data_IF_317515370966
#
_entry.id   IF_317515370966
#
_cell.length_a   1.000
_cell.length_b   1.000
_cell.length_c   1.000
_cell.angle_alpha   90.00
_cell.angle_beta   90.00
_cell.angle_gamma   90.00
#
_symmetry.space_group_name_H-M   'P 1'
#
loop_
_entity.id
_entity.type
_entity.pdbx_description
1 polymer ?
#
# COMPACT_ATOMS: atom_id res chain seq x y z
N UNK A 1 2.91 53.44 26.89
CA UNK A 1 3.17 52.76 26.08
C UNK A 1 3.61 51.27 26.49
N UNK A 2 4.38 50.98 27.78
CA UNK A 2 5.03 49.74 28.24
C UNK A 2 3.55 49.02 28.74
N UNK A 3 2.90 49.68 29.28
CA UNK A 3 1.61 48.74 29.72
C UNK A 3 0.44 47.79 28.82
N UNK A 4 0.41 49.11 27.58
CA UNK A 4 -0.35 48.83 26.54
C UNK A 4 0.89 47.29 25.61
N UNK A 5 1.88 47.30 25.86
CA UNK A 5 2.75 46.30 25.09
C UNK A 5 2.02 44.68 25.92
N UNK A 6 2.55 45.06 27.54
CA UNK A 6 2.17 43.83 28.06
C UNK A 6 0.49 43.44 27.89
N UNK A 7 0.02 44.19 28.16
CA UNK A 7 -1.49 43.78 27.58
C UNK A 7 -1.82 42.93 26.84
N UNK A 8 -1.19 43.35 25.71
CA UNK A 8 -1.27 43.09 24.46
C UNK A 8 -0.48 41.66 24.35
N UNK A 9 0.55 41.26 24.75
CA UNK A 9 1.18 39.96 25.18
C UNK A 9 0.33 39.50 26.10
N UNK A 10 0.02 39.68 26.86
CA UNK A 10 -0.91 38.87 28.24
C UNK A 10 -2.43 38.48 26.80
N UNK A 11 -3.33 39.28 26.28
CA UNK A 11 -4.08 38.87 25.84
C UNK A 11 -4.06 37.78 24.70
N UNK A 12 -2.77 37.60 24.25
CA UNK A 12 -2.27 37.34 23.08
C UNK A 12 -1.77 35.32 23.45
N UNK A 13 -1.19 35.44 24.71
CA UNK A 13 -1.00 34.22 25.42
C UNK A 13 -2.34 33.50 25.67
N UNK A 14 -3.22 34.20 26.53
CA UNK A 14 -4.25 33.74 26.62
C UNK A 14 -5.15 32.81 25.28
N UNK A 15 -5.33 34.09 24.29
CA UNK A 15 -5.73 33.16 23.14
C UNK A 15 -5.32 31.94 22.71
N UNK A 16 -3.94 32.06 22.76
CA UNK A 16 -2.82 30.63 22.36
C UNK A 16 -3.61 29.47 23.13
N UNK A 17 -3.36 29.45 24.70
CA UNK A 17 -3.88 28.80 25.29
C UNK A 17 -5.16 28.34 25.40
N UNK A 18 -6.91 29.17 24.97
CA UNK A 18 -7.75 28.76 24.71
C UNK A 18 -8.23 27.89 23.55
N UNK A 19 -6.96 28.50 22.57
CA UNK A 19 -6.90 27.69 20.90
C UNK A 19 -6.44 26.56 21.27
N UNK A 20 -5.28 25.99 22.16
CA UNK A 20 -5.08 24.72 22.59
C UNK A 20 -5.82 23.97 23.41
N UNK A 21 -6.51 24.13 24.13
CA UNK A 21 -7.54 23.83 24.91
C UNK A 21 -8.42 23.38 23.69
N UNK A 22 -9.60 24.19 23.13
CA UNK A 22 -10.39 23.96 22.34
C UNK A 22 -9.61 22.51 20.64
N UNK A 23 -8.45 23.16 20.40
CA UNK A 23 -8.09 21.88 19.18
C UNK A 23 -7.99 20.37 19.95
N UNK A 24 -7.39 21.12 21.19
CA UNK A 24 -7.42 19.23 22.19
C UNK A 24 -8.52 18.61 22.44
N UNK A 25 -9.79 19.15 22.59
CA UNK A 25 -10.83 18.86 23.01
C UNK A 25 -11.52 17.97 21.56
N UNK A 26 -12.03 18.91 20.51
CA UNK A 26 -11.94 18.77 19.15
C UNK A 26 -11.33 16.96 18.84
N UNK A 27 -10.11 17.30 19.28
CA UNK A 27 -9.69 15.82 18.71
C UNK A 27 -9.59 14.69 19.92
N UNK A 28 -9.99 15.07 21.39
CA UNK A 28 -10.48 13.85 22.27
C UNK A 28 -11.84 13.21 21.35
N UNK A 29 -12.92 14.36 21.40
CA UNK A 29 -14.16 14.04 20.70
C UNK A 29 -14.05 13.03 19.28
N UNK A 30 -12.94 13.03 18.08
CA UNK A 30 -12.49 12.78 17.40
C UNK A 30 -12.13 11.26 17.82
N UNK A 31 -11.10 11.05 18.23
CA UNK A 31 -10.90 9.48 18.78
C UNK A 31 -11.99 9.00 19.44
N UNK A 32 -12.71 9.55 20.19
CA UNK A 32 -13.54 8.73 20.60
C UNK A 32 -15.42 8.26 20.03
N UNK A 33 -14.70 9.00 18.44
CA UNK A 33 -15.75 8.80 17.24
C UNK A 33 -17.28 9.26 17.86
N UNK A 34 -17.17 10.65 18.48
CA UNK A 34 -17.96 11.27 19.02
C UNK A 34 -17.96 12.56 17.82
N UNK A 35 -18.33 11.62 16.80
CA UNK A 35 -17.76 12.85 15.40
C UNK A 35 -18.98 13.90 14.94
N UNK A 36 -19.92 14.18 15.50
CA UNK A 36 -20.78 15.51 15.40
C UNK A 36 -20.37 16.26 16.15
N UNK A 37 -19.57 16.16 17.77
CA UNK A 37 -19.03 16.98 18.80
C UNK A 37 -17.99 17.46 17.68
N UNK A 38 -16.96 16.47 17.13
CA UNK A 38 -15.78 17.03 17.08
C UNK A 38 -15.93 17.86 15.73
N UNK A 39 -17.23 17.32 14.59
CA UNK A 39 -17.28 18.32 13.81
C UNK A 39 -17.74 20.07 14.37
N UNK A 40 -18.57 20.00 14.98
CA UNK A 40 -18.63 21.55 15.60
C UNK A 40 -17.46 22.40 15.89
N UNK A 41 -16.82 21.73 16.84
CA UNK A 41 -15.49 22.04 17.40
C UNK A 41 -14.63 22.30 16.15
N UNK A 42 -14.10 21.30 15.07
CA UNK A 42 -13.47 21.55 13.97
C UNK A 42 -14.05 22.65 12.87
N UNK A 43 -15.37 22.88 12.77
CA UNK A 43 -15.62 24.14 11.93
C UNK A 43 -15.28 25.51 13.16
N UNK A 44 -15.84 25.30 14.08
CA UNK A 44 -15.44 26.71 14.72
C UNK A 44 -13.70 27.11 14.40
N UNK A 45 -13.09 25.85 15.03
CA UNK A 45 -11.42 25.89 14.89
C UNK A 45 -11.15 26.88 13.13
N UNK A 46 -11.99 26.12 12.55
CA UNK A 46 -11.63 26.73 11.07
C UNK A 46 -12.15 27.98 10.53
N UNK A 47 -13.14 28.72 10.84
CA UNK A 47 -13.60 29.72 10.93
C UNK A 47 -12.85 30.60 11.65
N UNK A 48 -12.29 30.34 12.50
CA UNK A 48 -11.48 31.24 13.62
C UNK A 48 -9.97 31.32 12.71
N UNK A 49 -9.48 30.06 12.12
CA UNK A 49 -8.03 30.08 12.07
C UNK A 49 -7.59 30.15 10.74
N UNK A 50 -8.56 29.49 9.70
CA UNK A 50 -8.48 29.22 8.26
C UNK A 50 -7.88 28.17 7.86
N UNK A 51 -7.15 27.06 9.00
CA UNK A 51 -6.31 26.30 8.70
C UNK A 51 -6.96 25.03 8.04
N UNK A 52 -6.45 24.72 6.64
CA UNK A 52 -6.83 23.60 5.94
C UNK A 52 -6.69 22.35 6.72
N UNK A 53 -6.35 22.35 8.02
CA UNK A 53 -6.01 21.04 7.94
C UNK A 53 -7.02 20.53 9.51
N UNK A 54 -7.75 21.44 10.08
CA UNK A 54 -9.23 21.47 10.70
C UNK A 54 -10.62 21.41 9.78
N UNK A 55 -10.29 22.07 8.95
CA UNK A 55 -10.88 22.14 7.14
C UNK A 55 -11.57 20.62 6.95
N UNK A 56 -10.03 19.94 7.30
CA UNK A 56 -10.09 18.10 7.11
C UNK A 56 -10.71 17.78 7.83
N UNK A 57 -10.35 17.71 9.20
CA UNK A 57 -11.26 16.98 9.96
C UNK A 57 -12.57 17.12 10.04
N UNK A 58 -13.24 18.57 9.81
CA UNK A 58 -14.01 18.66 9.82
C UNK A 58 -15.28 17.46 8.68
N UNK A 59 -14.62 17.89 7.38
CA UNK A 59 -14.94 16.61 6.59
C UNK A 59 -15.15 15.21 6.59
N UNK A 60 -13.92 14.69 7.74
CA UNK A 60 -13.58 13.72 7.90
C UNK A 60 -14.82 13.62 8.71
N UNK A 61 -15.13 14.55 9.82
CA UNK A 61 -15.98 13.78 10.94
C UNK A 61 -17.65 13.78 10.49
N UNK A 62 -17.86 14.35 8.99
CA UNK A 62 -18.88 14.92 8.43
C UNK A 62 -19.26 13.25 7.91
N UNK A 63 -18.36 12.93 7.15
CA UNK A 63 -17.93 11.46 6.63
C UNK A 63 -18.03 10.56 7.36
N UNK A 64 -17.53 10.30 8.26
CA UNK A 64 -17.60 8.96 9.24
C UNK A 64 -18.75 9.21 10.46
N UNK A 65 -19.18 10.46 10.61
CA UNK A 65 -20.83 10.40 11.12
C UNK A 65 -21.95 10.24 10.20
N UNK A 66 -21.74 10.11 8.82
CA UNK A 66 -22.61 9.67 7.80
C UNK A 66 -23.81 10.97 7.11
N UNK A 67 -22.86 12.11 7.57
CA UNK A 67 -23.39 13.43 7.62
C UNK A 67 -22.98 14.00 5.89
N UNK A 68 -23.79 12.92 5.21
CA UNK A 68 -23.38 12.76 4.02
C UNK A 68 -24.05 14.29 3.16
N UNK A 69 -25.15 14.39 3.56
CA UNK A 69 -25.88 15.58 2.61
C UNK A 69 -24.53 17.03 2.97
N UNK A 70 -24.77 16.87 4.43
CA UNK A 70 -23.86 17.99 4.86
C UNK A 70 -22.30 17.88 4.01
N UNK A 71 -21.89 17.08 3.70
CA UNK A 71 -20.79 16.92 3.70
C UNK A 71 -20.59 16.92 2.19
N UNK A 72 -21.12 16.64 1.28
CA UNK A 72 -21.76 16.87 -0.12
C UNK A 72 -21.93 18.45 -0.17
N UNK A 73 -22.60 19.21 0.58
CA UNK A 73 -22.68 20.87 0.31
C UNK A 73 -21.79 21.29 0.59
N UNK A 74 -20.85 21.20 1.66
CA UNK A 74 -19.41 21.93 2.27
C UNK A 74 -18.53 21.39 0.81
N UNK A 75 -18.34 20.23 0.19
CA UNK A 75 -17.17 20.35 -0.41
C UNK A 75 -17.85 20.79 -1.89
N UNK A 76 -19.28 20.82 -2.47
CA UNK A 76 -19.41 21.62 -3.87
C UNK A 76 -19.36 23.29 -3.31
N UNK A 77 -19.23 23.55 -2.31
CA UNK A 77 -19.03 25.02 -1.96
C UNK A 77 -17.59 25.32 -2.15
N UNK A 78 -16.97 24.27 -1.79
CA UNK A 78 -15.54 24.46 -1.31
C UNK A 78 -15.13 24.84 -3.10
N UNK A 79 -14.96 23.32 -3.96
CA UNK A 79 -14.72 23.38 -5.18
C UNK A 79 -15.17 24.61 -5.90
N UNK A 80 -16.38 24.85 -5.78
CA UNK A 80 -16.84 26.28 -6.81
C UNK A 80 -15.52 27.34 -6.32
N UNK A 81 -14.89 27.29 -5.58
CA UNK A 81 -13.49 27.99 -5.14
C UNK A 81 -12.40 27.69 -5.62
N UNK A 82 -12.55 26.15 -5.49
CA UNK A 82 -10.93 25.64 -6.26
C UNK A 82 -11.45 24.34 -6.97
N UNK A 83 -11.78 24.44 -7.98
CA UNK A 83 -11.68 23.21 -8.59
C UNK A 83 -10.99 22.18 -8.98
N UNK A 84 -10.02 22.18 -8.59
CA UNK A 84 -8.82 21.73 -9.25
C UNK A 84 -8.26 21.00 -7.64
N UNK A 85 -9.00 20.83 -6.41
CA UNK A 85 -8.89 19.95 -5.19
C UNK A 85 -8.99 19.24 -5.58
N UNK A 86 -7.75 18.21 -5.43
CA UNK A 86 -7.94 17.05 -5.82
C UNK A 86 -8.50 16.06 -4.64
N UNK A 87 -7.98 16.61 -3.23
CA UNK A 87 -8.59 15.66 -2.23
C UNK A 87 -10.34 15.75 -2.39
N UNK A 88 -10.93 17.16 -2.19
CA UNK A 88 -11.74 17.82 -1.82
C UNK A 88 -12.92 17.02 -3.60
N UNK A 89 -12.53 16.54 -4.44
CA UNK A 89 -12.98 15.79 -5.41
C UNK A 89 -12.51 14.50 -5.04
N UNK A 90 -11.84 13.59 -4.48
CA UNK A 90 -11.69 12.14 -3.78
C UNK A 90 -13.04 11.99 -2.50
N UNK A 91 -12.86 12.91 -2.06
CA UNK A 91 -13.79 12.95 -0.67
C UNK A 91 -15.13 13.05 -1.01
N UNK A 92 -15.75 13.96 -2.09
CA UNK A 92 -17.00 13.97 -2.96
C UNK A 92 -17.10 12.72 -3.60
N UNK A 93 -16.42 11.99 -4.22
CA UNK A 93 -16.50 10.85 -5.04
C UNK A 93 -16.62 9.65 -3.70
N UNK A 94 -16.15 9.80 -2.91
CA UNK A 94 -16.44 8.62 -1.80
C UNK A 94 -17.93 9.01 -1.13
N UNK A 95 -18.16 9.95 -0.71
CA UNK A 95 -19.91 10.49 -0.58
C UNK A 95 -20.72 10.22 -1.36
N UNK A 96 -20.60 10.27 -2.95
CA UNK A 96 -21.21 9.85 -3.90
C UNK A 96 -21.34 7.66 -4.06
N UNK A 97 -19.98 7.37 -3.49
CA UNK A 97 -20.09 6.17 -3.58
C UNK A 97 -21.04 5.73 -2.78
N UNK A 98 -20.91 6.26 -1.16
CA UNK A 98 -21.51 5.67 0.03
C UNK A 98 -23.30 5.77 -0.32
N UNK A 99 -23.69 7.17 -0.92
CA UNK A 99 -25.12 7.06 -1.47
C UNK A 99 -25.06 6.48 -2.53
N UNK A 100 -24.67 5.32 -2.80
CA UNK A 100 -24.95 4.85 -4.24
C UNK A 100 -25.50 5.43 -5.38
N UNK A 101 -24.68 6.39 -5.56
CA UNK A 101 -24.24 7.41 -7.18
C UNK A 101 -22.88 7.35 -7.63
N UNK A 102 -22.48 5.85 -8.44
CA UNK A 102 -21.58 5.21 -8.74
C UNK A 102 -21.11 6.33 -9.90
N UNK A 103 -21.75 6.80 -10.95
CA UNK A 103 -21.39 7.44 -11.80
C UNK A 103 -20.68 8.58 -11.62
N UNK A 104 -21.57 9.26 -10.52
CA UNK A 104 -20.85 10.40 -10.01
C UNK A 104 -19.95 10.55 -9.63
N UNK A 105 -19.47 9.15 -8.62
CA UNK A 105 -18.80 9.09 -8.16
C UNK A 105 -17.20 8.59 -8.83
N UNK A 106 -17.28 7.83 -9.75
CA UNK A 106 -15.96 7.89 -11.24
C UNK A 106 -15.89 9.34 -11.86
N UNK A 107 -16.75 9.94 -12.01
CA UNK A 107 -16.73 11.66 -12.11
C UNK A 107 -15.44 11.88 -11.23
N UNK A 108 -16.13 12.03 -10.03
CA UNK A 108 -14.80 13.03 -8.93
C UNK A 108 -13.71 12.19 -9.13
N UNK A 109 -13.77 10.94 -9.26
CA UNK A 109 -11.98 10.31 -9.11
C UNK A 109 -11.52 10.45 -10.31
N UNK A 110 -12.13 10.31 -11.59
CA UNK A 110 -11.73 10.47 -12.47
C UNK A 110 -11.01 12.07 -12.91
N UNK A 111 -12.18 13.01 -12.84
CA UNK A 111 -11.34 14.79 -12.81
C UNK A 111 -10.00 14.51 -12.00
N UNK A 112 -10.20 14.46 -10.35
CA UNK A 112 -8.64 13.99 -9.66
C UNK A 112 -7.42 13.42 -10.18
N UNK A 113 -8.00 12.53 -10.86
CA UNK A 113 -6.32 12.18 -11.58
C UNK A 113 -6.36 12.60 -12.61
N UNK A 114 -7.19 12.81 -13.21
CA UNK A 114 -6.95 13.96 -14.81
C UNK A 114 -5.88 15.47 -14.18
N UNK A 115 -6.11 15.90 -13.12
CA UNK A 115 -5.24 16.85 -12.31
C UNK A 115 -4.07 16.31 -12.15
N UNK A 116 -3.78 15.36 -11.62
CA UNK A 116 -2.06 14.91 -11.37
C UNK A 116 -0.87 15.75 -12.11
N UNK A 117 0.21 15.99 -11.48
CA UNK A 117 1.28 16.88 -11.37
C UNK A 117 2.04 15.87 -11.80
N UNK A 118 3.18 15.22 -12.58
CA UNK A 118 4.13 14.58 -13.10
C UNK A 118 5.26 14.68 -12.07
N UNK A 119 5.02 14.76 -11.00
CA UNK A 119 5.97 14.19 -10.01
C UNK A 119 5.36 13.02 -8.99
N UNK A 120 6.52 12.01 -8.10
CA UNK A 120 6.53 11.20 -7.64
C UNK A 120 5.44 11.40 -6.64
N UNK A 121 5.71 12.42 -5.59
CA UNK A 121 5.02 12.57 -4.16
C UNK A 121 3.66 12.63 -4.33
N UNK A 122 3.43 13.81 -5.41
CA UNK A 122 1.52 14.04 -5.55
C UNK A 122 1.19 12.80 -6.39
N UNK A 123 1.94 12.39 -6.91
CA UNK A 123 1.30 10.51 -7.38
C UNK A 123 0.86 9.94 -6.17
N UNK A 124 1.66 9.70 -5.78
CA UNK A 124 1.87 8.95 -4.23
C UNK A 124 0.86 9.16 -3.31
N UNK A 125 0.91 10.39 -3.12
CA UNK A 125 -0.15 10.67 -2.39
C UNK A 125 -1.56 10.92 -2.88
N UNK A 126 -2.01 11.26 -4.00
CA UNK A 126 -3.13 10.92 -4.36
C UNK A 126 -3.54 9.62 -4.30
N UNK A 127 -2.43 8.69 -4.93
CA UNK A 127 -2.95 7.16 -4.74
C UNK A 127 -3.15 6.57 -3.32
N UNK A 128 -2.82 7.38 -2.90
CA UNK A 128 -2.44 6.96 -0.55
C UNK A 128 -4.05 7.37 -0.60
N UNK A 129 -4.49 8.71 -1.19
CA UNK A 129 -5.75 8.65 -0.80
C UNK A 129 -6.78 7.82 -0.79
N UNK A 130 -6.76 7.19 -2.31
CA UNK A 130 -7.58 6.22 -2.59
C UNK A 130 -7.78 4.85 -2.05
N UNK A 131 -6.49 4.65 -1.42
CA UNK A 131 -6.13 3.90 -0.48
C UNK A 131 -6.81 3.52 1.01
N UNK A 132 -6.48 4.71 1.17
CA UNK A 132 -7.10 4.93 2.67
C UNK A 132 -8.98 4.89 2.51
N UNK A 133 -9.22 5.20 1.46
CA UNK A 133 -10.94 4.85 1.21
C UNK A 133 -11.35 3.08 0.35
N UNK A 134 -10.09 2.51 0.51
CA UNK A 134 -9.87 1.30 -0.09
C UNK A 134 -10.11 1.15 -1.79
N UNK A 135 -10.49 2.32 -2.27
CA UNK A 135 -10.61 2.53 -3.39
C UNK A 135 -9.08 1.84 -4.72
N UNK A 136 -8.63 0.71 -3.89
CA UNK A 136 -7.74 0.50 -4.30
C UNK A 136 -7.47 0.28 -6.20
N UNK A 137 -8.40 -0.12 -6.83
CA UNK A 137 -8.67 0.11 -8.40
C UNK A 137 -8.24 1.69 -9.22
N UNK A 138 -8.60 2.69 -8.21
CA UNK A 138 -8.69 3.77 -8.35
C UNK A 138 -7.14 4.43 -8.13
N UNK A 139 -6.65 3.77 -6.87
CA UNK A 139 -5.00 4.04 -6.73
C UNK A 139 -4.28 3.70 -8.06
N UNK A 140 -4.59 1.86 -8.50
CA UNK A 140 -3.44 1.49 -9.66
C UNK A 140 -3.92 2.67 -10.76
N UNK A 141 -4.69 3.16 -11.10
CA UNK A 141 -5.34 3.96 -12.46
C UNK A 141 -4.38 5.35 -12.10
N UNK A 142 -4.12 5.75 -10.61
CA UNK A 142 -3.27 6.88 -10.33
C UNK A 142 -1.85 6.54 -10.65
N UNK A 143 -1.56 5.44 -10.25
CA UNK A 143 0.09 4.93 -10.52
C UNK A 143 0.34 4.67 -12.21
N UNK A 144 -0.74 4.06 -12.39
CA UNK A 144 -0.23 4.25 -14.18
C UNK A 144 -0.64 5.37 -15.06
N UNK A 145 -1.14 5.91 -14.49
CA UNK A 145 -1.18 7.76 -14.98
C UNK A 145 -0.03 8.53 -14.80
N UNK A 146 0.37 8.18 -13.49
CA UNK A 146 1.59 8.68 -13.31
C UNK A 146 2.61 8.07 -13.71
N UNK A 147 3.21 6.88 -13.92
CA UNK A 147 3.74 6.37 -15.06
C UNK A 147 3.97 7.11 -16.56
N UNK A 148 2.99 7.28 -17.09
CA UNK A 148 2.92 8.02 -18.44
C UNK A 148 2.89 9.10 -18.37
N UNK A 149 3.34 10.05 -17.21
CA UNK A 149 2.95 11.37 -16.90
C UNK A 149 4.66 11.80 -16.87
N UNK A 150 5.71 10.90 -16.05
CA UNK A 150 6.54 10.85 -15.60
C UNK A 150 7.75 10.36 -16.47
N UNK A 151 6.48 9.81 -17.81
CA UNK A 151 7.80 8.76 -18.80
C UNK A 151 8.74 7.19 -18.18
N UNK A 152 7.89 6.57 -17.24
CA UNK A 152 8.81 5.97 -16.59
C UNK A 152 8.02 4.40 -16.34
N UNK A 153 8.28 3.33 -16.80
CA UNK A 153 7.43 2.50 -16.98
C UNK A 153 7.64 1.21 -15.94
N UNK A 154 8.53 1.73 -15.26
CA UNK A 154 8.80 0.57 -13.95
C UNK A 154 8.73 1.92 -13.06
N UNK A 155 8.17 2.67 -13.08
CA UNK A 155 8.18 3.69 -11.32
C UNK A 155 6.97 2.97 -10.43
N UNK A 156 6.68 2.96 -9.55
CA UNK A 156 5.50 2.43 -8.84
C UNK A 156 5.03 0.69 -9.04
N UNK A 157 6.59 0.17 -8.86
CA UNK A 157 6.09 -0.98 -9.21
C UNK A 157 5.64 -2.11 -8.27
N UNK A 158 6.17 -1.72 -6.64
CA UNK A 158 6.14 -2.07 -5.23
C UNK A 158 4.27 -1.74 -4.63
N UNK A 159 3.99 -0.56 -5.23
CA UNK A 159 3.09 0.02 -4.94
C UNK A 159 1.73 -0.14 -5.38
N UNK A 160 2.01 -0.61 -6.70
CA UNK A 160 1.05 -1.28 -7.88
C UNK A 160 1.06 -2.72 -7.43
N UNK A 161 2.17 -3.42 -7.10
CA UNK A 161 1.56 -4.43 -6.62
C UNK A 161 0.98 -5.25 -5.47
N UNK A 162 1.32 -3.82 -4.28
CA UNK A 162 0.29 -3.76 -3.53
C UNK A 162 -1.20 -3.37 -3.52
N UNK A 163 -1.33 -2.77 -4.43
CA UNK A 163 -2.63 -2.42 -4.32
C UNK A 163 -3.23 -3.73 -5.53
N UNK A 164 -3.02 -4.51 -6.30
CA UNK A 164 -3.34 -5.80 -6.89
C UNK A 164 -3.43 -6.94 -6.27
N UNK A 165 -2.64 -6.99 -4.77
CA UNK A 165 -2.43 -7.52 -3.53
C UNK A 165 -3.98 -7.34 -3.04
N UNK A 166 -3.95 -6.23 -3.20
CA UNK A 166 -5.53 -6.01 -2.33
C UNK A 166 -6.84 -5.96 -2.49
N UNK A 167 -6.83 -6.10 -4.05
CA UNK A 167 -7.52 -6.52 -4.89
C UNK A 167 -7.60 -7.93 -5.29
N UNK A 168 -6.62 -8.93 -4.57
CA UNK A 168 -6.26 -10.26 -5.06
C UNK A 168 -5.98 -10.65 -6.67
N UNK A 169 -5.65 -9.49 -7.57
CA UNK A 169 -5.25 -10.16 -8.73
C UNK A 169 -4.18 -9.99 -8.79
N UNK A 170 -3.92 -11.91 -8.72
CA UNK A 170 -2.41 -12.04 -8.48
C UNK A 170 -1.55 -11.88 -9.79
N UNK A 171 -2.75 -12.06 -10.80
CA UNK A 171 -2.49 -12.35 -12.31
C UNK A 171 -1.08 -10.45 -12.32
N UNK A 172 -2.04 -9.94 -12.27
CA UNK A 172 -1.50 -8.40 -12.80
C UNK A 172 0.11 -7.88 -11.54
N UNK A 173 -0.20 -8.72 -10.33
CA UNK A 173 0.79 -8.54 -9.19
C UNK A 173 1.83 -9.28 -9.89
N UNK A 174 2.00 -10.10 -10.08
CA UNK A 174 2.86 -11.48 -10.55
C UNK A 174 4.36 -11.04 -11.35
N UNK A 175 3.67 -10.54 -12.24
CA UNK A 175 4.85 -9.30 -13.29
C UNK A 175 5.48 -8.26 -12.70
N UNK A 176 4.99 -7.71 -11.90
CA UNK A 176 5.00 -6.10 -11.25
C UNK A 176 6.48 -7.17 -10.00
N UNK A 177 6.03 -7.95 -9.26
CA UNK A 177 6.97 -8.54 -8.76
C UNK A 177 8.47 -9.48 -8.99
N UNK A 178 7.95 -10.00 -10.32
CA UNK A 178 9.35 -10.41 -11.46
C UNK A 178 10.04 -9.47 -11.59
N UNK A 179 9.42 -8.35 -12.57
CA UNK A 179 9.98 -6.72 -12.94
C UNK A 179 10.48 -6.46 -11.92
N UNK A 180 10.36 -6.01 -10.29
CA UNK A 180 11.12 -5.48 -8.83
C UNK A 180 12.27 -6.36 -8.95
N UNK A 181 12.07 -7.75 -9.04
CA UNK A 181 13.50 -9.10 -8.94
C UNK A 181 14.37 -8.42 -9.88
N UNK A 182 13.97 -8.51 -11.10
CA UNK A 182 14.65 -8.03 -12.12
C UNK A 182 15.42 -6.94 -12.10
N UNK A 183 14.99 -5.74 -11.66
CA UNK A 183 15.87 -4.74 -11.31
C UNK A 183 16.36 -4.67 -10.32
N UNK A 184 16.07 -5.13 -9.13
CA UNK A 184 16.40 -5.39 -7.72
C UNK A 184 16.48 -6.67 -7.46
N UNK A 185 17.82 -7.56 -7.66
CA UNK A 185 17.29 -9.15 -7.12
C UNK A 185 17.07 -8.79 -5.00
N UNK A 186 17.71 -8.37 -4.28
CA UNK A 186 17.76 -7.75 -2.90
C UNK A 186 16.36 -7.58 -2.64
N UNK A 187 15.62 -7.53 -3.52
CA UNK A 187 14.03 -7.40 -2.68
C UNK A 187 13.36 -8.41 -2.93
N UNK A 188 13.81 -9.60 -2.94
CA UNK A 188 13.71 -11.21 -2.76
C UNK A 188 12.76 -11.22 -1.27
N UNK A 189 13.59 -11.08 -0.29
CA UNK A 189 12.76 -11.25 1.23
C UNK A 189 11.62 -10.10 1.56
N UNK A 190 11.61 -8.72 0.57
CA UNK A 190 9.91 -8.48 0.70
C UNK A 190 9.29 -8.82 0.21
N UNK A 191 9.55 -9.66 -0.91
CA UNK A 191 8.65 -9.94 -2.20
C UNK A 191 7.79 -11.56 -1.68
N UNK A 192 8.59 -12.18 -0.80
CA UNK A 192 8.65 -13.81 -0.39
C UNK A 192 7.25 -13.43 0.62
N UNK A 193 7.53 -12.06 1.43
CA UNK A 193 6.97 -11.86 3.06
C UNK A 193 5.39 -11.53 2.19
N UNK A 194 5.32 -10.75 1.15
CA UNK A 194 3.94 -10.05 0.24
C UNK A 194 3.48 -11.40 -0.11
N UNK A 195 4.02 -12.81 -0.69
CA UNK A 195 3.16 -13.85 -0.87
C UNK A 195 2.85 -14.80 -0.12
N UNK A 196 3.65 -14.58 1.04
CA UNK A 196 3.39 -15.45 1.88
C UNK A 196 1.94 -14.84 2.69
N UNK A 197 2.12 -13.52 2.65
CA UNK A 197 0.77 -12.57 3.51
C UNK A 197 -0.26 -13.09 2.50
N UNK A 198 -0.11 -13.25 1.13
CA UNK A 198 -1.38 -13.45 0.04
C UNK A 198 -1.69 -14.54 0.43
N UNK A 199 -1.30 -15.87 0.47
CA UNK A 199 -1.46 -16.99 0.47
C UNK A 199 -2.19 -17.40 1.88
N UNK A 200 -1.67 -16.54 2.79
CA UNK A 200 -2.29 -16.83 4.08
C UNK A 200 -3.71 -16.56 4.09
N UNK A 201 -3.76 -15.08 3.15
CA UNK A 201 -5.36 -14.65 3.16
C UNK A 201 -5.88 -15.37 1.70
N UNK A 202 -5.61 -16.22 1.44
CA UNK A 202 -6.50 -16.78 0.02
C UNK A 202 -6.83 -17.70 0.21
N UNK A 203 -8.57 -17.57 0.51
CA UNK A 203 -9.30 -18.89 1.17
C UNK A 203 -9.32 -20.02 -0.11
N UNK A 204 -9.70 -19.22 -1.09
CA UNK A 204 -9.82 -20.04 -2.86
C UNK A 204 -8.61 -21.26 -2.95
N UNK A 205 -6.96 -20.60 -2.48
CA UNK A 205 -6.18 -20.99 -3.25
C UNK A 205 -5.55 -20.56 -4.86
N UNK A 206 -6.18 -19.61 -5.01
CA UNK A 206 -6.21 -19.12 -6.33
C UNK A 206 -4.67 -18.27 -6.88
N UNK A 207 -4.02 -17.75 -5.63
CA UNK A 207 -2.15 -17.31 -5.77
C UNK A 207 -1.62 -18.65 -6.28
N UNK A 208 -1.76 -19.66 -5.83
CA UNK A 208 -0.56 -20.88 -5.92
C UNK A 208 0.09 -20.70 -7.39
N UNK A 209 -1.78 -21.55 -8.28
CA UNK A 209 -1.43 -21.40 -9.71
C UNK A 209 -0.77 -20.45 -10.39
N UNK A 210 -0.67 -19.36 -10.04
CA UNK A 210 0.00 -18.25 -10.91
C UNK A 210 0.84 -18.12 -10.72
N UNK A 211 1.37 -18.64 -9.17
CA UNK A 211 2.91 -18.66 -8.76
C UNK A 211 3.60 -19.74 -9.39
N UNK A 212 3.23 -20.57 -9.25
CA UNK A 212 3.39 -22.18 -10.47
C UNK A 212 4.22 -21.79 -11.91
N UNK A 213 3.01 -20.60 -12.24
CA UNK A 213 2.48 -20.70 -14.16
C UNK A 213 3.78 -19.86 -14.10
N UNK A 214 3.85 -18.83 -13.21
CA UNK A 214 5.02 -17.26 -13.48
C UNK A 214 6.69 -18.30 -13.74
N UNK A 215 6.56 -19.28 -12.28
CA UNK A 215 7.78 -19.96 -11.67
C UNK A 215 8.34 -20.96 -13.04
N UNK A 216 7.84 -21.08 -13.25
CA UNK A 216 7.70 -22.85 -14.72
C UNK A 216 8.07 -21.38 -15.82
N UNK A 217 7.57 -20.48 -16.35
CA UNK A 217 7.49 -19.71 -17.13
C UNK A 217 9.01 -19.04 -17.43
N UNK A 218 9.31 -18.65 -16.04
CA UNK A 218 10.72 -17.62 -15.90
C UNK A 218 12.22 -18.64 -16.12
N UNK A 219 11.79 -19.58 -15.22
CA UNK A 219 13.15 -21.00 -15.01
C UNK A 219 12.66 -22.00 -16.39
N UNK A 220 12.60 -21.52 -17.55
CA UNK A 220 12.65 -22.25 -18.80
C UNK A 220 13.30 -21.61 -19.82
N UNK A 221 13.33 -20.10 -19.88
CA UNK A 221 14.45 -19.06 -19.77
C UNK A 221 15.79 -19.64 -20.20
N UNK A 222 16.70 -19.50 -20.87
CA UNK A 222 17.84 -20.11 -20.71
C UNK A 222 19.28 -19.24 -19.87
N UNK A 223 19.14 -17.85 -19.82
CA UNK A 223 19.77 -16.76 -19.00
C UNK A 223 18.26 -16.38 -17.81
N UNK A 224 18.04 -17.06 -17.14
CA UNK A 224 17.09 -16.41 -16.17
C UNK A 224 18.10 -15.92 -14.96
N UNK A 225 17.86 -14.56 -13.97
CA UNK A 225 18.16 -14.45 -12.67
C UNK A 225 18.52 -15.79 -11.75
N UNK A 226 19.43 -15.73 -11.24
CA UNK A 226 19.06 -16.68 -9.86
C UNK A 226 18.55 -16.59 -8.87
N UNK A 227 17.88 -15.53 -8.52
CA UNK A 227 16.70 -14.53 -7.80
C UNK A 227 15.79 -15.23 -8.08
N UNK A 228 15.41 -15.93 -9.24
CA UNK A 228 14.20 -16.88 -9.81
C UNK A 228 14.32 -18.17 -8.91
N UNK A 229 15.37 -19.47 -9.12
CA UNK A 229 15.78 -19.83 -8.07
C UNK A 229 15.72 -20.02 -7.13
N UNK A 230 15.53 -18.81 -6.58
CA UNK A 230 15.44 -18.96 -4.82
C UNK A 230 13.82 -18.52 -4.81
N UNK A 231 13.81 -17.61 -5.36
CA UNK A 231 11.92 -17.81 -5.21
C UNK A 231 11.45 -18.94 -5.22
N UNK A 232 12.30 -20.06 -6.06
CA UNK A 232 11.67 -21.37 -6.67
C UNK A 232 11.56 -21.82 -5.85
N UNK A 233 12.78 -21.66 -4.41
CA UNK A 233 12.85 -22.80 -3.48
C UNK A 233 11.87 -22.61 -2.43
N UNK A 234 12.27 -20.85 -2.06
CA UNK A 234 10.65 -20.71 -1.02
C UNK A 234 10.01 -21.18 -1.26
N UNK A 235 9.21 -21.09 -2.74
CA UNK A 235 7.46 -21.49 -3.17
C UNK A 235 7.77 -22.86 -2.61
N UNK A 236 8.40 -23.68 -3.48
CA UNK A 236 8.62 -24.75 -3.30
C UNK A 236 8.54 -25.37 -1.42
N UNK A 237 9.06 -24.73 -0.96
CA UNK A 237 9.07 -24.55 0.77
C UNK A 237 7.95 -24.80 1.13
N UNK A 238 7.19 -23.67 0.60
CA UNK A 238 5.69 -23.45 1.52
C UNK A 238 4.96 -24.68 1.10
N UNK A 239 4.88 -25.46 -0.26
CA UNK A 239 4.02 -26.42 -0.75
C UNK A 239 4.75 -27.48 -0.10
N UNK A 240 5.72 -27.49 0.25
CA UNK A 240 6.33 -28.88 1.03
C UNK A 240 7.09 -29.96 0.14
N UNK A 241 7.12 -29.00 -1.51
CA UNK A 241 7.61 -29.99 -2.58
C UNK A 241 9.41 -29.88 -2.28
N UNK A 242 9.98 -30.58 -1.52
CA UNK A 242 11.34 -30.42 -1.29
C UNK A 242 12.32 -31.03 -2.57
N UNK A 243 11.63 -31.84 -3.57
CA UNK A 243 12.91 -32.46 -4.57
C UNK A 243 12.23 -30.77 -5.70
N UNK A 244 11.66 -30.26 -5.65
CA UNK A 244 11.57 -29.16 -6.41
C UNK A 244 12.49 -28.13 -5.77
N UNK A 245 12.68 -28.07 -4.44
CA UNK A 245 13.02 -26.99 -3.80
C UNK A 245 14.73 -27.37 -3.69
N UNK A 246 14.98 -28.89 -4.02
CA UNK A 246 16.29 -29.44 -3.66
C UNK A 246 16.78 -28.97 -5.21
N UNK A 247 16.12 -29.37 -6.41
CA UNK A 247 16.14 -28.72 -7.40
C UNK A 247 16.94 -27.64 -8.22
N UNK A 248 15.82 -26.35 -7.38
CA UNK A 248 16.43 -25.14 -7.74
C UNK A 248 17.19 -24.82 -6.91
N UNK A 249 17.76 -25.09 -5.66
CA UNK A 249 18.82 -24.85 -4.75
C UNK A 249 19.91 -25.25 -5.51
N UNK A 250 19.85 -26.47 -6.15
CA UNK A 250 21.41 -26.72 -6.83
C UNK A 250 21.85 -26.50 -7.91
N UNK A 251 20.39 -25.14 -9.04
CA UNK A 251 20.66 -24.49 -9.74
C UNK A 251 21.24 -23.11 -9.36
N UNK A 252 20.58 -22.74 -8.22
CA UNK A 252 21.31 -21.47 -7.82
C UNK A 252 22.68 -21.95 -6.75
N UNK A 253 23.10 -22.87 -6.76
CA UNK A 253 24.24 -22.97 -5.96
C UNK A 253 25.42 -22.75 -7.46
N UNK A 254 25.15 -23.55 -8.33
CA UNK A 254 25.88 -23.32 -9.29
C UNK A 254 25.60 -22.16 -10.47
N UNK A 255 25.22 -21.43 -9.75
CA UNK A 255 25.17 -19.97 -10.40
C UNK A 255 25.93 -18.60 -9.81
N UNK A 256 25.54 -19.17 -8.09
CA UNK A 256 25.91 -17.81 -6.98
C UNK A 256 26.81 -18.40 -6.12
N UNK A 257 27.81 -18.03 -5.71
CA UNK A 257 28.60 -18.66 -4.71
C UNK A 257 27.87 -18.70 -3.51
N UNK A 258 28.90 -19.57 -2.65
CA UNK A 258 27.64 -19.35 -1.15
C UNK A 258 26.56 -19.64 -0.70
N UNK A 259 26.31 -20.15 -1.32
CA UNK A 259 24.22 -20.56 -1.03
C UNK A 259 24.19 -21.67 -0.56
N UNK A 260 25.29 -22.42 0.25
CA UNK A 260 25.15 -23.89 0.63
C UNK A 260 23.89 -23.28 2.13
N UNK A 261 24.30 -22.50 2.73
CA UNK A 261 22.51 -22.37 3.91
C UNK A 261 21.37 -22.62 3.35
N UNK A 262 21.16 -22.35 1.87
CA UNK A 262 19.92 -22.98 1.67
C UNK A 262 19.34 -24.30 1.79
N UNK A 263 20.03 -25.49 1.44
CA UNK A 263 20.31 -26.46 1.90
C UNK A 263 20.17 -26.76 3.26
N UNK A 264 20.60 -26.39 3.79
CA UNK A 264 20.48 -26.41 5.27
C UNK A 264 19.22 -25.68 5.87
N UNK A 265 18.70 -24.79 5.21
CA UNK A 265 16.90 -24.10 5.43
C UNK A 265 16.05 -25.30 4.85
N UNK A 266 16.23 -25.57 3.72
CA UNK A 266 15.64 -27.03 3.51
C UNK A 266 15.89 -27.67 4.24
N UNK A 267 16.72 -28.64 4.94
CA UNK A 267 17.48 -30.12 5.38
C UNK A 267 16.61 -29.41 6.90
N UNK A 268 16.34 -28.73 7.74
CA UNK A 268 15.39 -28.27 8.71
C UNK A 268 14.27 -28.19 8.47
N UNK A 269 13.76 -27.64 7.45
CA UNK A 269 12.44 -27.67 7.12
C UNK A 269 12.04 -29.29 6.94
N UNK A 270 12.22 -29.74 6.14
CA UNK A 270 12.46 -31.00 5.57
C UNK A 270 12.17 -32.65 7.30
N UNK A 271 12.91 -31.73 8.23
CA UNK A 271 12.73 -32.33 9.41
C UNK A 271 11.85 -32.04 9.74
N UNK A 272 11.52 -30.68 9.79
CA UNK A 272 10.22 -30.37 10.97
C UNK A 272 8.70 -30.69 10.42
N UNK A 273 8.87 -31.25 9.19
CA UNK A 273 8.17 -31.72 8.43
C UNK A 273 8.17 -33.16 7.82
N UNK A 274 9.13 -34.18 9.03
CA UNK A 274 9.03 -35.65 9.00
C UNK A 274 9.63 -36.53 7.70
N UNK A 275 9.73 -35.21 6.81
CA UNK A 275 10.79 -35.46 5.03
C UNK A 275 12.35 -35.98 5.71
N UNK A 276 12.63 -36.98 6.03
CA UNK A 276 13.98 -37.12 7.04
C UNK A 276 14.80 -37.60 5.08
N UNK A 277 14.17 -38.43 4.25
CA UNK A 277 14.74 -38.95 3.21
C UNK A 277 15.88 -37.40 2.47
N UNK A 278 14.72 -36.76 2.05
CA UNK A 278 14.58 -35.26 1.69
C UNK A 278 15.84 -34.32 2.29
N UNK A 279 15.55 -34.74 3.75
CA UNK A 279 16.48 -33.69 4.63
C UNK A 279 18.26 -33.87 4.61
N UNK A 280 17.95 -35.65 4.36
CA UNK A 280 19.19 -36.56 4.42
C UNK A 280 19.86 -35.59 2.83
N UNK A 281 19.55 -36.23 1.64
CA UNK A 281 20.16 -35.54 0.50
C UNK A 281 20.29 -33.82 0.49
N UNK A 282 19.83 -33.32 1.42
CA UNK A 282 20.05 -31.53 1.75
C UNK A 282 21.91 -31.68 2.32
N UNK A 283 21.94 -32.65 3.44
CA UNK A 283 22.58 -32.28 4.09
C UNK A 283 24.32 -32.94 3.12
N UNK A 284 23.87 -33.83 2.64
CA UNK A 284 25.11 -34.34 1.82
C UNK A 284 25.00 -33.31 0.71
N UNK A 285 24.70 -32.15 0.11
CA UNK A 285 24.71 -31.54 -0.93
C UNK A 285 25.71 -30.45 0.02
N UNK A 286 25.65 -30.29 1.14
CA UNK A 286 26.43 -29.32 2.64
C UNK A 286 27.54 -29.77 2.45
N UNK A 287 27.94 -31.14 2.77
CA UNK A 287 28.82 -31.43 3.02
C UNK A 287 29.87 -31.84 1.91
N UNK A 288 29.68 -31.67 0.78
CA UNK A 288 30.52 -31.55 -0.87
C UNK A 288 30.71 -33.15 -1.18
N UNK A 289 29.28 -33.72 -0.44
CA UNK A 289 30.08 -35.44 -0.96
C UNK A 289 29.04 -36.18 -1.67
N UNK A 290 27.93 -35.01 -2.20
CA UNK A 290 27.09 -35.12 -3.25
C UNK A 290 27.81 -35.02 -4.65
N UNK A 291 29.02 -35.75 -5.29
CA UNK A 291 28.75 -35.59 -6.66
C UNK A 291 27.85 -35.88 -7.57
#
# INVERSE_FOLDING_TARGET
MRFIVILFLLFTSICTLAQQSDSQLAYTYYQAKEYDKAAEKFLKLYERTHSANFLDYYIICLINGKEYDKAEDTLKKLLKTDDSNKDFLIDLGYIYQQQGKTNKSEECYGKAIKKIIPQNTAIINLANKFKNIREYSWAIKTYQQGRILLKKPDAFLKELGDCYLMERDYEQMMPLFVRTLELNPGSIDNITVQLSFARSNDIVNSIDPVIEKTLKSLCQKTDYLPVFDELAVWYNLQIRNYLLALQHAVLLNNKSENKLHIFLNIALDAINNKAFDQATIAYQKILGKGK
#
